data_IF_500962807067
#
_entry.id   IF_500962807067
#
_cell.length_a   1.000
_cell.length_b   1.000
_cell.length_c   1.000
_cell.angle_alpha   90.00
_cell.angle_beta   90.00
_cell.angle_gamma   90.00
#
_symmetry.space_group_name_H-M   'P 1'
#
loop_
_entity.id
_entity.type
_entity.pdbx_description
1 polymer ?
#
# COMPACT_ATOMS: atom_id res chain seq x y z
N UNK A 1 -7.52 -8.85 -30.17
CA UNK A 1 -8.10 -8.38 -28.91
C UNK A 1 -8.09 -8.44 -27.41
N UNK A 2 -7.43 -7.80 -26.28
CA UNK A 2 -7.08 -8.18 -25.26
C UNK A 2 -8.63 -8.28 -24.44
N UNK A 3 -8.91 -9.11 -24.02
CA UNK A 3 -10.05 -9.29 -23.13
C UNK A 3 -9.89 -8.03 -22.23
N UNK A 4 -11.46 -7.45 -22.28
CA UNK A 4 -11.86 -6.21 -21.22
C UNK A 4 -11.58 -6.98 -19.97
N UNK A 5 -10.39 -6.18 -19.28
CA UNK A 5 -9.93 -6.77 -18.02
C UNK A 5 -11.15 -6.52 -16.80
N UNK A 6 -11.41 -7.47 -15.71
CA UNK A 6 -12.46 -7.60 -14.69
C UNK A 6 -12.61 -6.10 -14.12
N UNK A 7 -13.81 -5.68 -14.36
CA UNK A 7 -14.24 -4.58 -13.58
C UNK A 7 -14.43 -4.82 -11.59
N UNK A 8 -13.87 -3.90 -11.53
CA UNK A 8 -14.78 -4.25 -9.97
C UNK A 8 -15.74 -3.81 -9.28
N UNK A 9 -16.47 -4.56 -8.32
CA UNK A 9 -17.43 -3.96 -7.22
C UNK A 9 -16.88 -2.89 -6.24
N UNK A 10 -17.67 -2.08 -6.18
CA UNK A 10 -17.23 -1.11 -5.04
C UNK A 10 -18.36 -1.44 -4.06
N UNK A 11 -17.76 -2.00 -2.48
CA UNK A 11 -17.92 -2.39 -0.76
C UNK A 11 -17.88 -1.47 -0.32
N UNK A 12 -18.04 -1.68 0.82
CA UNK A 12 -17.96 -1.35 2.12
C UNK A 12 -17.91 -1.92 3.14
N UNK A 13 -16.51 -1.58 4.13
CA UNK A 13 -16.99 -2.65 5.50
C UNK A 13 -16.66 -1.57 6.31
N UNK A 14 -17.12 -2.34 7.86
CA UNK A 14 -17.26 -1.03 9.09
C UNK A 14 -16.20 -1.49 9.62
N UNK A 15 -15.52 -0.47 10.41
CA UNK A 15 -14.44 -1.02 11.54
C UNK A 15 -15.08 -0.83 13.15
N UNK A 16 -14.61 -1.58 13.87
CA UNK A 16 -15.06 -1.35 15.18
C UNK A 16 -15.06 0.19 16.40
N UNK A 17 -14.68 1.05 15.13
CA UNK A 17 -14.97 2.67 16.03
C UNK A 17 -16.21 3.27 14.91
N UNK A 18 -16.54 1.99 13.98
CA UNK A 18 -17.76 2.47 13.27
C UNK A 18 -17.82 3.43 12.33
N UNK A 19 -16.08 3.29 11.61
CA UNK A 19 -15.94 3.98 10.33
C UNK A 19 -16.39 3.10 9.40
N UNK A 20 -16.84 3.82 7.86
CA UNK A 20 -17.22 2.78 6.94
C UNK A 20 -16.06 3.29 5.91
N UNK A 21 -14.90 1.80 5.62
CA UNK A 21 -14.17 2.10 4.64
C UNK A 21 -14.92 1.28 3.32
N UNK A 22 -14.55 2.21 1.66
CA UNK A 22 -14.70 1.93 0.98
C UNK A 22 -13.78 0.93 0.37
N UNK A 23 -13.72 -0.01 -0.31
CA UNK A 23 -12.84 -0.96 -1.29
C UNK A 23 -13.03 -0.93 -2.62
N UNK A 24 -12.47 -1.87 -3.60
CA UNK A 24 -12.60 -2.46 -4.83
C UNK A 24 -12.30 -3.48 -4.85
N UNK A 25 -13.24 -5.06 -5.27
CA UNK A 25 -12.87 -5.90 -5.30
C UNK A 25 -13.20 -6.65 -6.29
N UNK A 26 -11.87 -7.20 -7.25
CA UNK A 26 -12.06 -8.35 -8.19
C UNK A 26 -12.02 -9.45 -7.67
N UNK A 27 -13.50 -10.25 -8.51
CA UNK A 27 -13.39 -12.10 -7.80
C UNK A 27 -13.17 -12.41 -9.06
N UNK A 28 -12.03 -13.46 -9.39
CA UNK A 28 -11.77 -14.65 -10.67
C UNK A 28 -12.88 -15.04 -10.95
N UNK A 29 -13.14 -15.85 -11.99
CA UNK A 29 -14.59 -16.22 -12.09
C UNK A 29 -14.39 -18.12 -11.86
N UNK A 30 -13.02 -18.25 -11.34
CA UNK A 30 -13.22 -19.54 -10.52
C UNK A 30 -13.24 -19.38 -8.92
N UNK A 31 -12.32 -20.70 -8.68
CA UNK A 31 -12.35 -20.46 -7.22
C UNK A 31 -10.76 -20.07 -6.93
N UNK A 32 -10.25 -19.11 -5.84
CA UNK A 32 -9.46 -17.87 -6.24
C UNK A 32 -7.97 -19.21 -5.62
N UNK A 33 -6.98 -18.61 -6.29
CA UNK A 33 -5.75 -19.31 -5.68
C UNK A 33 -5.47 -18.42 -4.45
N UNK A 34 -5.79 -17.69 -4.22
CA UNK A 34 -5.22 -16.61 -3.45
C UNK A 34 -5.57 -15.39 -3.22
N UNK A 35 -5.67 -14.79 -2.14
CA UNK A 35 -5.93 -13.61 -1.51
C UNK A 35 -5.55 -12.37 -1.26
N UNK A 36 -5.26 -11.04 -1.86
CA UNK A 36 -4.57 -10.20 -1.99
C UNK A 36 -5.22 -9.02 -1.78
N UNK A 37 -4.70 -8.71 0.21
CA UNK A 37 -5.30 -7.35 0.34
C UNK A 37 -3.92 -6.09 0.16
N UNK A 38 -4.82 -4.55 -0.73
CA UNK A 38 -4.28 -3.73 -0.95
C UNK A 38 -4.10 -2.80 -0.70
N UNK A 39 -3.04 -1.85 -0.37
CA UNK A 39 -2.87 -0.88 0.05
C UNK A 39 -2.49 0.47 -0.23
N UNK A 40 -2.84 1.43 -0.70
CA UNK A 40 -2.61 2.52 -1.57
C UNK A 40 -1.03 3.61 -1.20
N UNK A 41 -0.72 3.92 -1.57
CA UNK A 41 -0.25 5.56 -1.42
C UNK A 41 -0.63 6.43 -0.74
N UNK A 42 0.36 7.62 -0.26
CA UNK A 42 -0.23 8.48 0.72
C UNK A 42 -1.10 9.49 -0.29
N UNK A 43 -1.16 9.97 -1.53
CA UNK A 43 -1.77 10.66 -2.19
C UNK A 43 -2.87 9.70 -3.35
N UNK A 44 -2.35 8.67 -3.59
CA UNK A 44 -3.80 8.05 -4.30
C UNK A 44 -4.59 7.22 -3.73
N UNK A 45 -5.22 6.36 -4.60
CA UNK A 45 -6.38 5.42 -3.90
C UNK A 45 -6.72 3.99 -4.61
N UNK A 46 -7.10 3.17 -4.50
CA UNK A 46 -7.64 2.29 -5.07
C UNK A 46 -7.71 2.12 -6.51
N UNK A 47 -8.46 3.03 -7.32
CA UNK A 47 -8.95 3.56 -8.15
C UNK A 47 -7.68 3.74 -9.15
N UNK A 48 -6.58 3.89 -8.56
CA UNK A 48 -5.55 4.44 -9.39
C UNK A 48 -5.05 2.88 -9.76
N UNK A 49 -4.98 1.67 -9.38
CA UNK A 49 -4.45 0.11 -9.74
C UNK A 49 -5.93 -1.08 -10.28
N UNK A 50 -6.18 0.00 -11.25
CA UNK A 50 -7.81 -0.96 -12.06
C UNK A 50 -6.75 -1.81 -13.26
N UNK A 51 -5.63 -2.05 -13.86
CA UNK A 51 -5.31 -2.44 -14.05
C UNK A 51 -4.47 -3.67 -13.85
N UNK A 52 -3.48 -3.33 -12.78
CA UNK A 52 -3.00 -4.24 -11.95
C UNK A 52 -3.50 -5.33 -11.28
N UNK A 53 -5.00 -5.02 -10.63
CA UNK A 53 -5.91 -5.34 -10.14
C UNK A 53 -6.52 -6.88 -10.96
N UNK A 54 -6.80 -6.20 -12.01
CA UNK A 54 -7.51 -6.65 -12.88
C UNK A 54 -6.75 -7.93 -13.57
N UNK A 55 -5.32 -7.81 -13.71
CA UNK A 55 -4.50 -8.82 -14.44
C UNK A 55 -4.28 -9.96 -12.86
N UNK A 56 -4.01 -9.15 -11.89
CA UNK A 56 -3.91 -10.02 -11.04
C UNK A 56 -5.46 -11.34 -10.81
N UNK A 57 -6.09 -10.62 -10.99
CA UNK A 57 -7.72 -11.10 -10.84
C UNK A 57 -8.22 -12.55 -12.04
N UNK A 58 -7.72 -12.03 -13.28
CA UNK A 58 -7.47 -12.83 -14.46
C UNK A 58 -6.69 -13.90 -14.07
N UNK A 59 -5.63 -13.81 -13.54
CA UNK A 59 -4.52 -14.88 -12.79
C UNK A 59 -5.11 -15.45 -11.68
N UNK A 60 -6.46 -15.67 -11.18
CA UNK A 60 -6.93 -16.08 -10.33
C UNK A 60 -6.77 -15.65 -9.16
N UNK A 61 -6.46 -14.61 -8.65
CA UNK A 61 -6.37 -13.98 -7.27
C UNK A 61 -7.37 -13.30 -7.01
N UNK A 62 -8.18 -13.06 -5.63
CA UNK A 62 -9.02 -12.14 -5.46
C UNK A 62 -8.51 -11.10 -4.58
N UNK A 63 -8.81 -9.55 -5.44
CA UNK A 63 -7.86 -8.97 -5.11
C UNK A 63 -9.16 -7.51 -3.80
N UNK A 64 -8.50 -7.41 -3.41
CA UNK A 64 -9.29 -6.32 -2.22
C UNK A 64 -8.40 -4.83 -2.22
N UNK A 65 -9.15 -4.14 -2.69
CA UNK A 65 -7.99 -3.03 -2.30
C UNK A 65 -8.89 -1.89 -1.88
N UNK A 66 -7.88 -1.59 -0.50
CA UNK A 66 -8.71 -0.94 0.45
C UNK A 66 -8.85 1.06 0.64
N UNK A 67 -9.51 1.87 0.03
CA UNK A 67 -9.45 2.97 0.27
C UNK A 67 -8.74 3.34 1.95
N UNK A 68 -7.59 4.02 1.91
CA UNK A 68 -7.45 4.15 3.29
C UNK A 68 -8.46 5.19 4.05
N UNK A 69 -8.41 5.26 5.03
CA UNK A 69 -9.34 6.27 6.18
C UNK A 69 -8.88 7.35 5.73
N UNK A 70 -9.96 8.23 5.44
CA UNK A 70 -9.76 9.64 4.73
C UNK A 70 -8.95 9.94 3.71
N UNK A 71 -9.30 8.76 2.61
CA UNK A 71 -8.83 9.04 1.21
C UNK A 71 -9.64 8.07 0.25
N UNK A 72 -9.41 8.15 -0.94
CA UNK A 72 -10.20 7.99 -1.89
C UNK A 72 -11.64 8.45 -2.22
N UNK A 73 -12.42 7.34 -2.28
CA UNK A 73 -13.77 6.90 -1.57
C UNK A 73 -14.44 7.85 -0.40
N UNK A 74 -13.71 7.77 0.86
CA UNK A 74 -13.54 7.81 1.71
C UNK A 74 -13.57 9.18 2.61
N UNK A 75 -14.87 10.34 2.33
CA UNK A 75 -14.97 11.61 2.44
C UNK A 75 -14.84 11.97 3.52
N UNK A 76 -15.14 10.99 4.93
CA UNK A 76 -14.60 11.21 6.31
C UNK A 76 -13.74 11.29 6.62
N UNK A 77 -13.17 12.55 7.63
CA UNK A 77 -11.74 12.67 8.33
C UNK A 77 -10.56 12.68 6.90
N UNK A 78 -10.94 13.58 5.67
CA UNK A 78 -10.30 13.48 4.64
C UNK A 78 -8.82 14.06 5.45
N UNK A 79 -8.11 13.21 5.33
CA UNK A 79 -6.17 13.27 4.97
C UNK A 79 -6.07 13.24 6.52
N UNK A 80 -6.60 12.71 7.91
CA UNK A 80 -6.69 12.80 8.78
C UNK A 80 -6.74 11.25 9.90
N UNK A 81 -5.77 11.06 10.83
CA UNK A 81 -5.42 10.16 11.47
C UNK A 81 -5.64 10.33 13.33
N UNK A 82 -6.16 10.12 13.69
CA UNK A 82 -5.89 10.25 14.84
C UNK A 82 -4.92 9.95 15.96
N UNK A 83 -4.60 8.17 15.13
CA UNK A 83 -3.34 7.73 16.24
C UNK A 83 -2.96 6.61 14.87
N UNK A 84 -1.78 6.38 14.87
CA UNK A 84 -1.05 5.90 14.01
C UNK A 84 -1.85 3.83 14.43
N UNK A 85 -1.78 3.61 15.40
CA UNK A 85 -2.70 2.30 15.77
C UNK A 85 -4.20 2.44 14.64
N UNK A 86 -5.10 3.44 14.96
CA UNK A 86 -6.20 3.43 13.84
C UNK A 86 -6.14 2.82 12.61
N UNK A 87 -5.09 3.38 12.22
CA UNK A 87 -4.65 2.95 10.84
C UNK A 87 -4.08 1.32 10.64
N UNK A 88 -3.26 1.31 11.81
CA UNK A 88 -2.84 -0.88 12.24
C UNK A 88 -4.26 -1.40 11.93
N UNK A 89 -5.32 -0.74 12.82
CA UNK A 89 -6.71 -1.60 13.21
C UNK A 89 -6.83 -1.35 12.38
N UNK A 90 -7.42 -0.36 11.35
CA UNK A 90 -8.04 -0.85 10.15
C UNK A 90 -7.70 -2.09 9.16
N UNK A 91 -6.52 -2.05 8.62
CA UNK A 91 -5.87 -3.24 8.20
C UNK A 91 -6.13 -4.24 8.70
N UNK A 92 -5.91 -4.29 9.92
CA UNK A 92 -5.48 -5.52 10.56
C UNK A 92 -7.36 -6.58 10.28
N UNK A 93 -8.47 -4.95 10.66
CA UNK A 93 -10.18 -5.46 11.07
C UNK A 93 -10.14 -6.34 9.38
N UNK A 94 -9.59 -5.21 8.33
CA UNK A 94 -9.61 -5.64 6.41
C UNK A 94 -9.15 -6.88 6.44
N UNK A 95 -7.82 -7.56 7.06
CA UNK A 95 -7.11 -8.46 6.85
C UNK A 95 -7.78 -9.84 8.06
N UNK A 96 -8.64 -10.03 8.47
CA UNK A 96 -9.70 -10.66 9.68
C UNK A 96 -10.64 -10.74 8.95
N UNK A 97 -11.13 -10.05 7.69
CA UNK A 97 -12.34 -10.08 7.29
C UNK A 97 -12.28 -10.94 5.77
N UNK A 98 -11.23 -10.51 5.50
CA UNK A 98 -10.30 -11.68 3.82
C UNK A 98 -10.27 -12.81 4.49
N UNK A 99 -9.90 -13.00 5.68
CA UNK A 99 -9.41 -14.65 6.21
C UNK A 99 -10.59 -15.06 6.69
N UNK A 100 -11.82 -14.79 7.12
CA UNK A 100 -13.38 -15.35 6.98
C UNK A 100 -13.70 -15.72 5.66
N UNK A 101 -13.89 -14.88 4.85
CA UNK A 101 -14.32 -15.18 2.95
C UNK A 101 -13.10 -16.04 2.67
N UNK A 102 -11.60 -16.23 2.89
CA UNK A 102 -11.01 -17.15 2.36
C UNK A 102 -11.21 -18.36 3.06
N UNK A 103 -11.59 -18.70 4.34
CA UNK A 103 -11.59 -20.09 5.28
C UNK A 103 -13.32 -20.24 4.61
N UNK A 104 -14.41 -19.40 4.15
CA UNK A 104 -15.41 -20.22 3.50
C UNK A 104 -15.36 -20.58 2.05
N UNK A 105 -14.48 -19.74 1.40
CA UNK A 105 -14.20 -20.06 -0.46
C UNK A 105 -13.02 -20.91 -0.77
N UNK A 106 -11.95 -20.66 -0.03
CA UNK A 106 -10.99 -21.39 -0.35
C UNK A 106 -9.76 -21.46 0.59
N UNK A 107 -10.12 -22.17 2.02
CA UNK A 107 -9.20 -22.79 2.96
C UNK A 107 -8.02 -22.83 2.91
N UNK A 108 -7.49 -23.24 2.14
CA UNK A 108 -6.09 -24.08 1.84
C UNK A 108 -5.59 -23.23 1.24
N UNK A 109 -5.69 -21.93 0.10
CA UNK A 109 -4.83 -20.90 -0.44
C UNK A 109 -4.65 -19.92 0.51
N UNK A 110 -3.09 -19.26 0.07
CA UNK A 110 -2.64 -17.72 0.70
C UNK A 110 -3.66 -16.79 1.34
N UNK A 111 -3.15 -15.60 1.72
CA UNK A 111 -3.76 -14.36 2.13
C UNK A 111 -2.24 -13.72 2.17
N UNK A 112 -2.28 -12.27 1.19
CA UNK A 112 -1.16 -11.96 0.83
C UNK A 112 -1.79 -10.66 1.07
N UNK A 113 -0.66 -9.22 1.92
CA UNK A 113 -0.67 -8.16 2.24
C UNK A 113 0.37 -7.43 1.23
N UNK A 114 -0.56 -6.38 0.32
CA UNK A 114 0.33 -5.96 -1.01
C UNK A 114 0.29 -4.29 -0.14
N UNK A 115 1.49 -3.56 -0.31
CA UNK A 115 1.80 -2.09 -0.07
C UNK A 115 2.15 -1.48 -0.97
N UNK A 116 1.72 -0.31 -1.53
CA UNK A 116 2.71 0.12 -2.33
C UNK A 116 2.93 1.48 -1.82
N UNK A 117 3.77 2.26 -2.13
CA UNK A 117 4.70 3.36 -1.29
C UNK A 117 4.51 3.62 0.17
N UNK A 118 3.58 4.94 0.82
CA UNK A 118 3.14 4.70 1.79
C UNK A 118 2.63 3.82 2.57
N UNK A 119 1.84 3.15 1.64
CA UNK A 119 1.12 1.91 1.64
C UNK A 119 1.99 0.64 2.06
N UNK A 120 2.79 0.66 1.80
CA UNK A 120 4.40 -0.25 2.22
C UNK A 120 4.74 0.09 3.28
N UNK A 121 4.93 1.04 3.86
CA UNK A 121 5.35 1.62 5.09
C UNK A 121 4.11 0.89 5.70
N UNK A 122 2.92 1.04 6.04
CA UNK A 122 2.17 0.58 6.55
C UNK A 122 1.84 -0.96 6.87
N UNK A 123 1.70 -1.57 5.30
CA UNK A 123 2.26 -3.26 5.44
C UNK A 123 3.14 -3.45 5.96
N UNK A 124 4.26 -2.79 6.31
CA UNK A 124 5.21 -3.42 6.47
C UNK A 124 5.20 -3.58 8.61
N UNK A 125 4.53 -2.56 9.07
CA UNK A 125 3.77 -2.48 10.58
C UNK A 125 3.46 -3.37 10.60
N UNK A 126 2.15 -3.66 9.84
CA UNK A 126 1.22 -4.75 10.14
C UNK A 126 1.87 -5.99 9.83
N UNK A 127 2.65 -6.46 9.16
CA UNK A 127 3.49 -7.26 8.88
C UNK A 127 4.21 -7.77 10.20
N UNK A 128 4.66 -7.00 10.48
CA UNK A 128 5.55 -7.22 12.14
C UNK A 128 4.87 -7.63 13.24
N UNK A 129 3.76 -6.66 13.17
CA UNK A 129 2.36 -7.07 14.66
C UNK A 129 2.07 -8.03 14.26
N UNK A 130 1.73 -8.34 13.14
CA UNK A 130 0.06 -9.56 13.00
C UNK A 130 0.45 -10.40 11.75
N UNK A 131 1.67 -10.96 11.99
CA UNK A 131 1.98 -12.00 10.70
C UNK A 131 1.56 -13.14 10.58
N UNK A 132 0.81 -13.58 11.43
CA UNK A 132 -0.75 -14.52 11.53
C UNK A 132 -1.50 -14.27 10.83
N UNK A 133 -1.55 -13.11 10.40
CA UNK A 133 -3.04 -12.66 9.59
C UNK A 133 -2.36 -12.87 7.99
N UNK A 134 -1.35 -12.50 7.62
CA UNK A 134 -0.69 -13.07 6.38
C UNK A 134 0.22 -14.11 5.95
N UNK A 135 0.03 -14.51 4.42
CA UNK A 135 0.94 -15.95 4.36
C UNK A 135 2.62 -15.54 3.98
N UNK A 136 2.01 -13.97 2.87
CA UNK A 136 3.15 -13.18 2.62
C UNK A 136 2.64 -12.01 2.37
N UNK A 137 4.48 -10.90 1.98
CA UNK A 137 4.37 -9.71 2.16
C UNK A 137 5.17 -9.17 0.93
N UNK A 138 3.73 -8.42 0.24
CA UNK A 138 4.53 -7.31 -1.18
C UNK A 138 4.97 -5.95 -0.89
N UNK A 139 5.95 -5.88 -1.30
CA UNK A 139 6.52 -4.43 -1.02
C UNK A 139 6.81 -3.50 -2.47
N UNK A 140 5.97 -2.66 -3.09
CA UNK A 140 5.92 -2.02 -4.76
C UNK A 140 6.32 -0.43 -3.90
N UNK A 141 7.83 -0.15 -4.10
CA UNK A 141 8.13 0.90 -4.28
C UNK A 141 7.59 1.77 -2.86
N UNK A 142 7.87 0.72 -2.04
CA UNK A 142 7.59 1.36 -0.40
C UNK A 142 8.40 2.24 0.06
N UNK A 143 7.47 3.22 0.59
CA UNK A 143 7.86 4.61 1.35
C UNK A 143 8.56 4.05 2.49
N UNK A 144 9.20 3.15 2.79
CA UNK A 144 9.97 2.72 4.00
C UNK A 144 11.48 4.21 4.12
N UNK A 145 12.09 4.60 3.04
CA UNK A 145 12.76 5.55 3.41
C UNK A 145 12.60 6.59 1.64
N UNK A 146 12.60 7.69 2.02
CA UNK A 146 12.22 8.80 1.47
C UNK A 146 12.97 9.44 1.17
N UNK A 147 13.31 10.73 -0.48
CA UNK A 147 13.77 11.36 0.10
C UNK A 147 12.95 12.79 0.39
N UNK A 148 11.60 12.84 0.42
CA UNK A 148 10.81 13.60 1.27
C UNK A 148 10.99 13.36 2.86
N UNK A 149 12.04 12.63 3.49
CA UNK A 149 11.82 12.58 4.89
C UNK A 149 11.73 14.34 5.18
N UNK A 150 11.11 13.80 6.71
CA UNK A 150 10.76 15.38 7.65
C UNK A 150 11.97 15.73 7.92
N UNK A 151 12.82 16.93 8.21
CA UNK A 151 13.63 17.65 8.02
C UNK A 151 13.96 17.78 9.55
N UNK A 152 15.22 17.86 9.96
CA UNK A 152 15.13 18.29 11.81
C UNK A 152 14.17 19.32 12.26
N UNK A 153 13.67 20.06 11.17
CA UNK A 153 13.49 21.39 11.07
C UNK A 153 11.70 21.15 11.09
N UNK A 154 11.26 20.17 10.26
CA UNK A 154 9.95 19.63 10.31
C UNK A 154 9.88 19.69 10.90
N UNK A 155 10.37 18.68 11.50
CA UNK A 155 10.08 17.47 13.51
C UNK A 155 9.90 18.71 14.37
N UNK A 156 10.59 19.61 14.41
CA UNK A 156 10.43 20.91 15.30
C UNK A 156 8.95 21.59 15.21
N UNK A 157 8.84 21.82 14.14
CA UNK A 157 7.32 22.69 13.72
C UNK A 157 6.50 21.61 14.06
N UNK A 158 6.44 20.78 14.14
CA UNK A 158 5.65 19.20 14.18
C UNK A 158 5.47 19.31 15.68
N UNK A 159 6.67 19.12 16.58
CA UNK A 159 6.61 19.33 17.65
C UNK A 159 5.72 20.41 17.91
N UNK A 160 6.11 21.73 17.72
CA UNK A 160 5.25 22.68 18.41
C UNK A 160 3.79 22.91 17.74
N UNK A 161 3.69 22.77 16.53
CA UNK A 161 2.30 22.18 15.89
C UNK A 161 1.37 21.72 17.22
N UNK A 162 1.81 20.21 17.87
CA UNK A 162 1.81 19.60 18.65
C UNK A 162 0.76 20.06 20.23
N UNK A 163 2.07 20.90 20.29
CA UNK A 163 1.89 21.70 21.99
C UNK A 163 1.29 22.82 21.51
N UNK A 164 0.71 23.06 20.63
CA UNK A 164 -0.08 24.30 20.45
C UNK A 164 -1.70 24.37 19.91
N UNK A 165 -1.43 22.35 20.02
CA UNK A 165 -3.14 22.04 20.10
C UNK A 165 -3.24 21.96 17.75
N UNK A 166 -2.82 21.94 17.41
CA UNK A 166 -3.21 22.22 15.93
C UNK A 166 -3.41 20.96 15.29
N UNK A 167 -3.93 19.89 15.64
CA UNK A 167 -3.92 18.76 15.42
C UNK A 167 -5.05 18.91 13.85
N UNK A 168 -5.63 19.56 13.65
CA UNK A 168 -6.73 19.53 12.73
C UNK A 168 -6.07 20.72 11.17
N UNK A 169 -5.13 20.78 11.20
CA UNK A 169 -4.45 21.96 10.27
C UNK A 169 -3.83 21.07 9.24
N UNK A 170 -4.45 21.30 7.83
CA UNK A 170 -3.56 21.09 6.84
C UNK A 170 -2.48 21.44 6.85
N UNK A 171 -1.87 20.34 5.96
CA UNK A 171 -0.66 21.07 5.68
C UNK A 171 -0.46 19.86 3.71
N UNK A 172 -0.04 20.87 2.71
CA UNK A 172 0.21 20.35 1.72
C UNK A 172 0.96 18.83 2.04
N UNK A 173 0.83 17.84 1.01
CA UNK A 173 1.80 16.64 0.63
C UNK A 173 3.17 17.27 -0.29
N UNK A 174 3.91 17.02 -0.43
CA UNK A 174 5.14 17.60 -0.88
C UNK A 174 5.12 16.76 -2.41
N UNK A 175 3.90 16.40 -3.05
CA UNK A 175 4.31 15.38 -3.93
C UNK A 175 2.99 15.90 -5.08
N UNK A 176 3.69 17.11 -5.48
CA UNK A 176 2.27 17.64 -6.10
C UNK A 176 2.40 17.83 -7.60
N UNK A 177 3.69 17.76 -8.00
CA UNK A 177 4.22 17.69 -9.28
C UNK A 177 4.20 15.89 -9.83
N UNK A 178 3.35 15.37 -10.69
CA UNK A 178 2.96 14.35 -11.24
C UNK A 178 4.08 13.71 -11.60
N UNK A 179 5.14 14.73 -12.11
CA UNK A 179 6.52 13.96 -13.02
C UNK A 179 7.00 12.73 -11.87
N UNK A 180 7.04 13.10 -10.52
CA UNK A 180 7.37 12.45 -9.55
C UNK A 180 7.18 11.20 -9.76
N UNK A 181 5.91 10.83 -10.35
CA UNK A 181 5.06 9.27 -10.22
C UNK A 181 5.45 8.96 -11.12
N UNK A 182 5.51 9.54 -12.41
CA UNK A 182 5.42 8.78 -13.58
C UNK A 182 6.06 9.81 -15.10
N UNK A 183 6.85 9.50 -16.29
CA UNK A 183 7.22 9.60 -17.35
C UNK A 183 6.12 9.79 -17.88
N UNK A 184 4.66 9.71 -17.99
CA UNK A 184 3.85 9.18 -19.26
C UNK A 184 2.86 10.79 -19.08
N UNK A 185 2.89 11.39 -20.29
CA UNK A 185 2.24 12.76 -19.66
C UNK A 185 0.47 12.09 -19.56
N UNK A 186 0.05 11.04 -20.57
CA UNK A 186 -1.22 10.58 -19.89
C UNK A 186 -1.75 10.27 -18.29
N UNK A 187 -0.73 9.68 -18.00
CA UNK A 187 -0.88 9.49 -16.75
C UNK A 187 -0.72 10.54 -15.99
N UNK A 188 0.04 11.55 -16.10
CA UNK A 188 0.55 12.87 -15.30
C UNK A 188 -0.80 13.57 -15.63
N UNK A 189 -1.34 13.88 -16.60
CA UNK A 189 -2.75 14.57 -16.54
C UNK A 189 -3.95 13.77 -15.24
N UNK A 190 -3.81 12.55 -15.80
CA UNK A 190 -5.02 11.91 -15.02
C UNK A 190 -4.19 11.98 -13.46
N UNK A 191 -3.03 11.84 -12.67
CA UNK A 191 -2.78 12.58 -11.71
C UNK A 191 -3.50 13.67 -11.00
N UNK A 192 -3.09 14.71 -11.92
CA UNK A 192 -3.45 16.00 -11.96
C UNK A 192 -4.75 16.56 -11.68
N UNK A 193 -5.55 15.70 -12.86
CA UNK A 193 -7.27 15.87 -12.63
C UNK A 193 -7.74 15.24 -11.17
N UNK A 194 -7.53 14.22 -11.03
CA UNK A 194 -8.20 13.22 -10.15
C UNK A 194 -8.27 13.99 -8.62
N UNK A 195 -9.92 13.76 -8.48
CA UNK A 195 -10.07 14.67 -7.06
C UNK A 195 -10.57 13.81 -6.27
N UNK A 196 -10.16 12.16 -6.39
CA UNK A 196 -10.04 11.52 -4.98
C UNK A 196 -8.93 11.44 -4.91
N UNK A 197 -7.94 12.03 -5.42
CA UNK A 197 -6.42 12.46 -4.92
C UNK A 197 -6.11 12.76 -3.66
N UNK A 198 -5.70 12.88 -2.56
CA UNK A 198 -5.50 12.92 -1.40
C UNK A 198 -4.51 14.26 -1.52
N UNK A 199 -4.42 15.70 -1.54
CA UNK A 199 -3.81 16.76 -1.68
C UNK A 199 -2.57 17.44 -0.18
N UNK A 200 -3.42 16.98 0.61
CA UNK A 200 -3.21 17.57 2.19
C UNK A 200 -3.48 16.32 3.17
N UNK A 201 -2.79 16.56 4.04
CA UNK A 201 -2.92 15.96 5.14
C UNK A 201 -2.83 16.62 6.75
N UNK A 202 -3.63 16.22 8.09
CA UNK A 202 -3.74 17.16 9.04
C UNK A 202 -2.24 16.89 9.77
N UNK A 203 -1.71 17.62 11.08
CA UNK A 203 -1.08 17.34 11.74
C UNK A 203 -0.95 16.13 12.32
N UNK A 204 -2.08 16.08 13.00
CA UNK A 204 -2.42 14.40 13.20
C UNK A 204 -2.01 13.15 12.40
N UNK A 205 -1.92 13.49 11.24
CA UNK A 205 -1.92 12.17 10.21
C UNK A 205 -0.06 12.38 10.28
N UNK A 206 0.54 13.92 10.00
CA UNK A 206 1.84 13.68 10.01
C UNK A 206 2.31 13.25 11.65
N UNK A 207 1.82 13.62 12.51
CA UNK A 207 2.65 12.94 14.08
C UNK A 207 1.97 11.76 13.87
N UNK A 208 1.48 10.83 13.37
CA UNK A 208 0.88 9.20 13.15
C UNK A 208 1.94 8.76 12.02
N UNK A 209 2.23 9.89 10.95
CA UNK A 209 3.28 9.35 10.12
C UNK A 209 4.86 9.22 11.13
N UNK A 210 5.24 10.30 11.49
CA UNK A 210 6.76 10.14 12.29
C UNK A 210 6.60 8.94 13.30
N UNK A 211 4.99 8.13 13.89
CA UNK A 211 5.36 7.03 14.94
C UNK A 211 5.74 5.81 13.88
N UNK A 212 4.86 5.75 12.51
CA UNK A 212 5.49 4.98 11.29
C UNK A 212 6.93 4.66 11.16
N UNK A 213 7.72 6.13 10.78
CA UNK A 213 8.66 6.09 10.54
C UNK A 213 9.80 4.92 11.91
N UNK A 214 9.27 5.50 13.03
CA UNK A 214 9.90 4.51 14.29
C UNK A 214 9.30 3.14 14.14
N UNK A 215 8.26 3.16 13.56
CA UNK A 215 8.03 1.35 13.44
C UNK A 215 8.36 0.47 12.54
N UNK A 216 8.69 0.97 11.39
CA UNK A 216 9.33 0.56 10.52
C UNK A 216 10.47 0.48 10.16
N UNK A 217 11.35 1.35 11.18
CA UNK A 217 12.56 1.23 11.09
C UNK A 217 13.24 -0.08 12.62
N UNK A 218 12.05 -0.67 13.18
CA UNK A 218 12.44 -1.27 13.96
C UNK A 218 11.92 -2.49 13.49
N UNK A 219 10.63 -2.65 12.37
CA UNK A 219 10.22 -3.65 11.92
C UNK A 219 10.92 -4.98 11.60
N UNK A 220 11.88 -5.41 10.94
CA UNK A 220 13.01 -6.18 9.81
C UNK A 220 13.32 -7.13 10.81
N UNK A 221 13.59 -7.40 12.04
CA UNK A 221 13.54 -8.58 12.59
C UNK A 221 12.04 -9.30 13.16
N UNK A 222 11.14 -8.71 13.10
CA UNK A 222 9.73 -9.63 13.17
C UNK A 222 9.18 -9.85 12.30
N UNK A 223 9.73 -9.26 10.78
CA UNK A 223 8.95 -9.74 9.54
C UNK A 223 9.68 -11.05 8.91
N UNK A 224 8.94 -12.23 9.11
CA UNK A 224 9.53 -13.71 8.76
C UNK A 224 8.59 -13.96 7.74
N UNK A 225 7.34 -13.81 7.10
CA UNK A 225 6.68 -14.61 6.30
C UNK A 225 7.66 -14.15 5.04
N UNK A 226 7.32 -15.31 4.02
CA UNK A 226 7.80 -14.69 2.75
C UNK A 226 7.24 -13.13 2.26
N UNK A 227 8.69 -12.66 1.72
CA UNK A 227 8.80 -11.49 1.46
C UNK A 227 8.98 -11.28 -0.33
N UNK A 228 8.33 -10.12 -1.00
CA UNK A 228 9.02 -9.62 -2.21
C UNK A 228 9.07 -8.48 -2.22
N UNK A 229 9.95 -7.75 -2.76
CA UNK A 229 9.78 -5.93 -2.85
C UNK A 229 10.40 -5.78 -4.57
N UNK A 230 9.72 -4.49 -4.80
CA UNK A 230 9.95 -4.50 -6.33
C UNK A 230 9.77 -2.58 -6.40
N UNK A 231 10.96 -2.36 -6.84
CA UNK A 231 11.82 -1.10 -6.93
C UNK A 231 11.40 -0.42 -8.62
N UNK A 232 10.90 0.74 -8.48
CA UNK A 232 11.44 1.85 -9.60
C UNK A 232 12.86 2.15 -9.90
N UNK A 233 13.65 1.76 -10.72
CA UNK A 233 14.86 2.59 -10.91
C UNK A 233 15.16 3.82 -11.04
N UNK A 234 14.38 4.61 -11.67
CA UNK A 234 14.13 6.02 -11.49
C UNK A 234 13.43 6.91 -11.14
N UNK A 235 13.20 6.10 -9.70
CA UNK A 235 12.51 6.59 -8.11
C UNK A 235 12.23 7.96 -7.85
N UNK A 236 11.92 9.14 -7.52
CA UNK A 236 12.09 10.53 -7.24
C UNK A 236 12.25 10.54 -5.87
N UNK A 237 11.37 9.51 -5.60
CA UNK A 237 10.08 9.64 -4.09
C UNK A 237 10.84 8.78 -3.44
N UNK A 238 11.33 7.64 -3.43
CA UNK A 238 11.62 6.51 -2.58
C UNK A 238 13.44 6.71 -2.89
N UNK A 239 13.87 6.62 -1.64
CA UNK A 239 15.70 6.32 -1.79
C UNK A 239 15.89 4.66 -1.49
N UNK A 240 15.92 4.27 -3.49
CA UNK A 240 16.11 2.87 -3.02
C UNK A 240 16.98 1.84 -2.78
N UNK A 241 18.77 2.55 -2.16
CA UNK A 241 19.26 2.13 -2.01
C UNK A 241 19.13 1.79 -0.10
N UNK A 242 18.88 2.94 0.77
CA UNK A 242 18.48 2.74 1.86
C UNK A 242 17.09 1.85 2.21
N UNK A 243 16.20 1.98 1.28
CA UNK A 243 14.75 0.79 1.31
C UNK A 243 15.43 -0.48 1.03
N UNK A 244 16.32 -0.54 0.58
CA UNK A 244 17.24 -1.91 0.00
C UNK A 244 17.67 -3.19 0.88
N UNK A 245 18.47 -1.79 2.07
CA UNK A 245 18.93 -1.72 3.08
C UNK A 245 18.92 -2.27 3.71
N UNK A 246 17.55 -1.81 4.22
CA UNK A 246 15.95 -1.81 5.44
C UNK A 246 15.64 -3.74 4.88
N UNK A 247 15.46 -3.70 3.93
CA UNK A 247 14.30 -4.96 3.01
C UNK A 247 15.60 -5.99 3.31
N UNK A 248 17.00 -6.07 2.90
CA UNK A 248 17.92 -7.04 3.43
C UNK A 248 17.99 -7.20 4.72
N UNK A 249 17.69 -6.73 5.59
CA UNK A 249 17.61 -6.62 6.96
C UNK A 249 16.46 -7.66 7.58
N UNK A 250 15.53 -7.91 6.77
CA UNK A 250 13.94 -8.34 7.17
C UNK A 250 14.74 -9.97 7.77
N UNK A 251 13.98 -10.79 9.15
CA UNK A 251 14.07 -12.07 9.76
C UNK A 251 13.71 -13.20 8.73
N UNK A 252 12.72 -12.57 7.41
CA UNK A 252 12.22 -13.92 6.35
C UNK A 252 13.62 -14.62 5.56
N UNK A 253 13.15 -15.77 5.72
CA UNK A 253 14.26 -16.66 4.97
C UNK A 253 14.33 -16.85 3.10
N UNK A 254 12.84 -16.28 3.09
CA UNK A 254 11.73 -16.41 1.45
C UNK A 254 12.09 -14.91 1.49
N UNK A 255 12.98 -14.43 0.24
CA UNK A 255 12.97 -12.94 -0.39
C UNK A 255 13.04 -13.01 -1.68
N UNK A 256 12.38 -12.68 -2.50
CA UNK A 256 12.38 -12.15 -3.73
C UNK A 256 13.02 -10.76 -3.78
N UNK A 257 13.09 -10.07 -5.02
CA UNK A 257 13.43 -8.69 -5.43
C UNK A 257 14.15 -8.53 -6.39
N UNK A 258 13.29 -7.46 -7.07
CA UNK A 258 13.03 -6.67 -8.76
C UNK A 258 13.89 -5.42 -8.46
N UNK A 259 14.07 -4.86 -9.25
CA UNK A 259 13.88 -3.27 -9.51
C UNK A 259 14.61 -3.08 -11.07
N UNK A 260 13.18 -2.07 -11.49
CA UNK A 260 13.06 -2.31 -12.78
C UNK A 260 13.76 -0.63 -13.25
N UNK A 261 14.74 -1.12 -13.80
CA UNK A 261 16.04 0.02 -14.11
C UNK A 261 15.28 1.00 -15.39
N UNK A 262 13.98 1.15 -15.64
CA UNK A 262 13.91 2.18 -16.23
C UNK A 262 12.32 3.05 -15.97
N UNK A 263 11.89 1.86 -14.92
CA UNK A 263 10.18 2.68 -14.13
C UNK A 263 10.24 3.75 -13.36
N UNK A 264 9.34 4.96 -13.36
CA UNK A 264 9.06 6.09 -12.69
C UNK A 264 8.57 4.87 -11.26
N UNK A 265 8.59 5.75 -9.68
CA UNK A 265 7.84 5.69 -8.68
C UNK A 265 6.35 4.82 -8.86
N UNK A 266 5.64 4.51 -9.41
CA UNK A 266 4.21 4.35 -10.23
C UNK A 266 4.07 3.63 -11.00
N UNK A 267 5.11 2.10 -10.80
CA UNK A 267 4.56 0.94 -11.80
C UNK A 267 3.31 0.75 -12.25
N UNK A 268 2.38 0.84 -11.91
CA UNK A 268 1.14 1.14 -12.67
C UNK A 268 0.82 2.00 -13.81
N UNK A 269 1.55 3.04 -13.93
CA UNK A 269 1.42 3.93 -15.05
C UNK A 269 2.84 3.59 -16.32
N UNK A 270 3.66 2.99 -15.83
CA UNK A 270 4.80 2.16 -16.51
C UNK A 270 3.91 1.66 -18.16
N UNK A 271 4.92 2.11 -18.67
CA UNK A 271 4.47 1.12 -20.30
C UNK A 271 4.58 -0.27 -20.46
N UNK A 272 5.59 -0.96 -19.91
CA UNK A 272 5.92 -2.11 -19.25
C UNK A 272 5.89 -2.94 -18.41
N UNK A 273 4.60 -2.32 -17.47
CA UNK A 273 3.71 -2.40 -16.31
C UNK A 273 3.83 -4.10 -16.32
N UNK A 274 3.14 -4.95 -17.51
CA UNK A 274 2.90 -6.11 -17.43
C UNK A 274 4.13 -7.29 -16.96
N UNK A 275 5.61 -6.71 -17.08
CA UNK A 275 6.47 -7.21 -16.51
C UNK A 275 6.91 -7.59 -15.02
N UNK A 276 6.20 -6.38 -13.99
CA UNK A 276 6.44 -6.68 -12.76
C UNK A 276 4.64 -7.40 -12.31
N UNK A 277 3.77 -7.43 -13.13
CA UNK A 277 2.56 -7.94 -12.35
C UNK A 277 2.83 -9.64 -12.97
N UNK A 278 3.41 -9.97 -14.20
CA UNK A 278 4.21 -10.83 -14.27
C UNK A 278 5.23 -11.57 -13.40
N UNK A 279 6.22 -11.53 -12.72
CA UNK A 279 7.08 -11.36 -11.85
C UNK A 279 6.37 -11.59 -10.51
N UNK A 280 4.97 -10.73 -10.20
CA UNK A 280 4.67 -10.58 -8.90
C UNK A 280 3.57 -12.32 -9.02
N UNK A 281 3.10 -12.48 -10.03
CA UNK A 281 2.25 -13.21 -10.18
C UNK A 281 2.96 -14.82 -9.76
N UNK A 282 4.26 -14.77 -10.87
CA UNK A 282 4.88 -15.79 -10.55
C UNK A 282 5.44 -16.07 -8.95
N UNK A 283 5.96 -14.93 -8.34
CA UNK A 283 5.71 -15.04 -6.53
C UNK A 283 4.61 -15.81 -5.77
N UNK A 284 3.44 -15.43 -6.58
CA UNK A 284 2.28 -15.64 -5.63
C UNK A 284 1.76 -16.72 -6.36
N UNK A 285 1.68 -17.69 -7.26
CA UNK A 285 1.77 -18.80 -7.48
C UNK A 285 2.83 -19.99 -6.71
N UNK A 286 3.89 -19.15 -6.78
CA UNK A 286 4.96 -20.27 -5.56
C UNK A 286 4.89 -19.90 -3.91
N UNK A 287 3.88 -19.27 -3.53
CA UNK A 287 3.74 -18.98 -2.04
C UNK A 287 2.64 -20.18 -1.71
N UNK A 288 3.05 -20.49 -0.68
CA UNK A 288 2.63 -21.23 0.52
C UNK A 288 1.86 -20.83 1.57
N UNK A 289 1.10 -21.49 2.18
CA UNK A 289 0.74 -21.43 3.79
C UNK A 289 1.42 -21.38 4.80
N UNK A 290 1.92 -20.12 5.66
CA UNK A 290 2.44 -20.61 6.71
C UNK A 290 1.65 -21.30 7.36
N UNK A 291 2.66 -22.67 7.93
CA UNK A 291 2.00 -23.66 8.66
C UNK A 291 2.27 -22.83 10.20
#
# INVERSE_FOLDING_TARGET
MGAALSEPTIEQFVTSDGYRHHFRRWIPSGKPKGFVLCLHGIQSHSGWYGYSSGQLCEAGYEVVFVDRRGSGLNQSERGHARHHDRLINDVVQALQDLRIRRNEIAPTVPVTLLGLSWGGKLASVVAARRQELIDGLVLLYPGIRSHFEASIMDNVKLSLAREAELFEKLIPIPLDDPVLFTGIPESQAFIREDNLSLRDVTVSFLLANREFDNLTRSAPPEIRCPAIMMLAGKDRIIDNEATSQWYRSLASQERAFFEYENACHTLEFEPDRDQWIGDLTEWLDGLRLTT
#
